data_IF_968945223333
#
_entry.id   IF_968945223333
#
_cell.length_a   1.000
_cell.length_b   1.000
_cell.length_c   1.000
_cell.angle_alpha   90.00
_cell.angle_beta   90.00
_cell.angle_gamma   90.00
#
_symmetry.space_group_name_H-M   'P 1'
#
loop_
_entity.id
_entity.type
_entity.pdbx_description
1 polymer ?
#
# COMPACT_ATOMS: atom_id res chain seq x y z
N UNK A 1 13.14 -15.73 -16.09
CA UNK A 1 11.53 -15.80 -15.70
C UNK A 1 11.27 -14.72 -16.85
N UNK A 2 9.84 -15.93 -17.29
CA UNK A 2 9.27 -15.73 -18.74
C UNK A 2 8.05 -16.04 -18.10
N UNK A 3 7.61 -14.55 -18.52
CA UNK A 3 5.82 -13.99 -18.27
C UNK A 3 5.06 -14.03 -19.69
N UNK A 4 4.53 -15.42 -19.37
CA UNK A 4 2.77 -14.92 -20.55
C UNK A 4 2.11 -13.90 -20.04
N UNK A 5 2.22 -12.65 -21.23
CA UNK A 5 1.54 -11.65 -20.79
C UNK A 5 1.08 -10.95 -22.60
N UNK A 6 -0.05 -11.48 -22.42
CA UNK A 6 -0.87 -10.83 -24.12
C UNK A 6 -0.98 -9.48 -24.13
N UNK A 7 -0.60 -9.10 -25.36
CA UNK A 7 -1.00 -6.84 -25.69
C UNK A 7 -2.22 -6.85 -25.54
N UNK A 8 -2.72 -6.23 -24.50
CA UNK A 8 -3.82 -5.93 -24.08
C UNK A 8 -4.34 -4.27 -25.50
N UNK A 9 -5.62 -4.52 -25.97
CA UNK A 9 -5.88 -4.03 -26.96
C UNK A 9 -6.92 -2.35 -26.62
N UNK A 10 -6.07 -1.75 -25.78
CA UNK A 10 -6.84 -0.61 -24.96
C UNK A 10 -8.08 -0.08 -26.05
N UNK A 11 -9.22 -0.80 -25.89
CA UNK A 11 -9.97 0.34 -25.71
C UNK A 11 -10.30 1.19 -24.64
N UNK A 12 -10.14 2.49 -25.60
CA UNK A 12 -10.13 3.75 -24.79
C UNK A 12 -11.27 4.18 -23.75
N UNK A 13 -12.40 3.32 -24.36
CA UNK A 13 -13.53 3.53 -23.91
C UNK A 13 -13.97 2.88 -22.45
N UNK A 14 -13.36 2.14 -21.78
CA UNK A 14 -13.12 1.79 -20.28
C UNK A 14 -12.76 3.38 -20.09
N UNK A 15 -13.46 3.63 -19.06
CA UNK A 15 -13.57 5.57 -18.32
C UNK A 15 -12.20 4.55 -17.40
N UNK A 16 -11.06 5.24 -17.76
CA UNK A 16 -9.64 5.36 -17.27
C UNK A 16 -10.09 6.71 -16.80
N UNK A 17 -10.41 6.98 -15.42
CA UNK A 17 -11.04 8.39 -14.94
C UNK A 17 -9.69 8.78 -14.90
N UNK A 18 -9.49 9.87 -15.81
CA UNK A 18 -8.20 10.23 -15.69
C UNK A 18 -6.93 10.31 -15.07
N UNK A 19 -6.29 11.46 -15.01
CA UNK A 19 -4.31 11.22 -14.22
C UNK A 19 -4.88 11.23 -12.64
N UNK A 20 -5.51 10.88 -12.33
CA UNK A 20 -6.41 11.79 -10.68
C UNK A 20 -6.48 10.54 -9.79
N UNK A 21 -6.59 9.04 -10.22
CA UNK A 21 -6.59 7.89 -8.92
C UNK A 21 -5.56 7.34 -9.09
N UNK A 22 -5.34 6.72 -7.27
CA UNK A 22 -4.49 6.49 -6.99
C UNK A 22 -4.05 4.48 -7.48
N UNK A 23 -5.10 4.03 -7.95
CA UNK A 23 -5.75 2.34 -8.59
C UNK A 23 -4.58 1.89 -9.75
N UNK A 24 -3.39 3.07 -10.06
CA UNK A 24 -2.37 2.91 -11.28
C UNK A 24 -1.77 1.62 -11.21
N UNK A 25 -1.53 1.06 -10.10
CA UNK A 25 -0.08 -0.18 -10.05
C UNK A 25 -0.78 -1.67 -11.14
N UNK A 26 -2.04 -2.32 -11.29
CA UNK A 26 -2.32 -3.13 -12.02
C UNK A 26 -1.85 -2.44 -14.06
N UNK A 27 -2.47 -1.40 -14.10
CA UNK A 27 -1.95 -1.48 -15.64
C UNK A 27 -0.33 -0.76 -15.55
N UNK A 28 0.25 0.07 -14.74
CA UNK A 28 1.56 0.04 -14.76
C UNK A 28 2.35 -1.36 -14.54
N UNK A 29 2.13 -2.31 -14.25
CA UNK A 29 2.82 -4.02 -14.17
C UNK A 29 2.53 -4.13 -15.30
N UNK A 30 1.46 -4.38 -16.21
CA UNK A 30 1.08 -4.81 -17.39
C UNK A 30 2.12 -4.12 -18.19
N UNK A 31 2.17 -2.36 -18.59
CA UNK A 31 2.68 -2.12 -19.46
C UNK A 31 4.22 -2.52 -19.51
N UNK A 32 4.82 -2.33 -18.00
CA UNK A 32 5.91 -2.61 -17.71
C UNK A 32 6.45 -3.93 -18.51
N UNK A 33 5.68 -5.43 -17.86
CA UNK A 33 5.89 -6.55 -18.39
C UNK A 33 5.60 -6.48 -20.06
N UNK A 34 4.60 -5.85 -20.58
CA UNK A 34 4.86 -6.36 -22.00
C UNK A 34 6.01 -5.37 -23.01
N UNK A 35 6.34 -4.92 -21.90
CA UNK A 35 8.15 -4.04 -22.77
C UNK A 35 9.49 -5.12 -22.07
N UNK A 36 9.05 -5.36 -21.08
CA UNK A 36 10.14 -6.14 -20.56
C UNK A 36 10.83 -7.55 -21.19
N UNK A 37 12.23 -7.55 -20.51
CA UNK A 37 12.86 -8.86 -21.14
C UNK A 37 11.96 -10.25 -20.64
N UNK A 38 11.19 -9.88 -19.46
CA UNK A 38 10.48 -11.10 -19.25
C UNK A 38 9.27 -11.49 -19.27
N UNK A 39 8.78 -10.83 -20.69
CA UNK A 39 7.62 -11.25 -21.06
C UNK A 39 7.87 -12.23 -22.46
N UNK A 40 7.32 -13.76 -22.71
CA UNK A 40 7.20 -14.53 -23.89
C UNK A 40 5.92 -14.56 -24.55
N UNK A 41 5.89 -14.67 -26.02
CA UNK A 41 4.71 -15.20 -26.79
C UNK A 41 4.12 -16.59 -26.56
N UNK A 42 5.60 -17.38 -26.41
CA UNK A 42 5.39 -19.20 -26.32
C UNK A 42 4.85 -19.07 -24.93
N UNK A 43 3.24 -19.68 -25.13
CA UNK A 43 2.89 -20.50 -23.48
C UNK A 43 3.63 -21.39 -23.20
N UNK A 44 4.31 -22.26 -24.16
CA UNK A 44 5.38 -23.22 -23.29
C UNK A 44 6.66 -22.86 -22.84
N UNK A 45 7.19 -21.87 -23.11
CA UNK A 45 8.09 -21.32 -22.31
C UNK A 45 7.76 -20.27 -20.82
N UNK A 46 6.94 -20.26 -20.68
CA UNK A 46 6.33 -19.19 -20.04
C UNK A 46 6.45 -20.29 -18.38
N UNK A 47 6.96 -19.35 -17.36
CA UNK A 47 7.00 -19.88 -15.96
C UNK A 47 5.64 -19.53 -15.41
N UNK A 48 5.04 -18.19 -15.81
CA UNK A 48 3.82 -17.66 -15.28
C UNK A 48 2.74 -16.82 -16.07
N UNK A 49 1.71 -17.15 -15.92
CA UNK A 49 0.83 -16.47 -17.01
C UNK A 49 0.06 -15.53 -16.16
N UNK A 50 0.21 -14.44 -16.31
CA UNK A 50 -0.43 -12.56 -15.71
C UNK A 50 -1.47 -12.79 -16.84
N UNK A 51 -2.61 -12.39 -15.69
CA UNK A 51 -3.96 -12.27 -15.78
C UNK A 51 -4.15 -10.73 -15.82
N UNK A 52 -4.36 -9.92 -16.63
CA UNK A 52 -4.71 -8.64 -16.55
C UNK A 52 -6.58 -8.10 -16.48
N UNK A 53 -6.32 -8.07 -14.87
CA UNK A 53 -7.87 -7.19 -14.53
C UNK A 53 -7.54 -6.03 -14.06
N UNK A 54 -8.32 -4.96 -14.76
CA UNK A 54 -8.65 -3.49 -13.99
C UNK A 54 -9.83 -3.43 -13.28
N UNK A 55 -9.69 -3.55 -12.07
CA UNK A 55 -10.93 -2.94 -11.02
C UNK A 55 -10.43 -1.96 -10.79
N UNK A 56 -11.51 -0.78 -11.28
CA UNK A 56 -11.51 0.13 -10.42
C UNK A 56 -13.25 0.90 -9.20
N UNK A 57 -13.67 -0.07 -8.84
CA UNK A 57 -14.31 -0.13 -7.80
C UNK A 57 -13.84 0.07 -6.43
N UNK A 58 -12.84 0.27 -6.18
CA UNK A 58 -12.26 0.20 -4.63
C UNK A 58 -12.70 -0.94 -3.87
N UNK A 59 -12.77 -0.88 -2.73
CA UNK A 59 -13.92 -1.79 -1.54
C UNK A 59 -14.98 -1.84 -1.96
N UNK A 60 -15.66 -0.93 -2.86
CA UNK A 60 -17.33 -0.78 -2.91
C UNK A 60 -18.01 -1.37 -4.05
N UNK A 61 -17.52 -2.41 -4.84
CA UNK A 61 -18.02 -2.53 -5.69
C UNK A 61 -17.63 -4.47 -6.25
N UNK A 62 -18.51 -4.51 -7.17
CA UNK A 62 -18.57 -6.57 -7.74
C UNK A 62 -17.54 -6.55 -8.26
N UNK A 63 -16.48 -7.84 -7.87
CA UNK A 63 -15.72 -8.24 -8.30
C UNK A 63 -15.90 -8.84 -9.48
N UNK A 64 -16.53 -8.45 -10.28
CA UNK A 64 -17.49 -9.63 -11.01
C UNK A 64 -15.86 -9.52 -12.34
N UNK A 65 -15.54 -8.28 -12.83
CA UNK A 65 -14.34 -8.77 -13.59
C UNK A 65 -13.20 -10.05 -13.51
N UNK A 66 -12.94 -10.02 -12.21
CA UNK A 66 -12.13 -11.19 -11.93
C UNK A 66 -13.13 -12.53 -12.06
N UNK A 67 -14.33 -12.35 -12.02
CA UNK A 67 -14.94 -13.64 -12.17
C UNK A 67 -14.99 -14.34 -13.10
N UNK A 68 -15.27 -13.32 -14.46
CA UNK A 68 -15.58 -13.31 -15.57
C UNK A 68 -14.26 -13.82 -16.51
N UNK A 69 -13.35 -13.08 -15.53
CA UNK A 69 -11.59 -13.27 -16.27
C UNK A 69 -11.56 -14.91 -15.97
N UNK A 70 -11.77 -15.48 -14.77
CA UNK A 70 -11.52 -16.56 -14.29
C UNK A 70 -11.92 -17.47 -14.88
N UNK A 71 -13.23 -17.57 -15.12
CA UNK A 71 -14.57 -18.03 -16.12
C UNK A 71 -14.07 -18.71 -17.21
N UNK A 72 -13.61 -17.49 -18.11
CA UNK A 72 -13.34 -17.52 -19.67
C UNK A 72 -11.62 -18.40 -19.56
N UNK A 73 -11.06 -17.83 -18.72
CA UNK A 73 -9.70 -18.66 -18.64
C UNK A 73 -9.75 -20.27 -18.36
N UNK A 74 -10.15 -20.49 -17.38
CA UNK A 74 -10.38 -22.18 -16.96
C UNK A 74 -11.27 -22.73 -17.99
N UNK A 75 -12.17 -21.82 -18.64
CA UNK A 75 -13.28 -23.13 -19.66
C UNK A 75 -11.99 -22.82 -21.23
N UNK A 76 -11.46 -21.86 -21.36
CA UNK A 76 -10.81 -21.33 -22.73
C UNK A 76 -9.80 -21.70 -22.70
N UNK A 77 -8.45 -21.44 -21.46
CA UNK A 77 -7.28 -21.92 -22.34
C UNK A 77 -6.45 -22.91 -21.88
N UNK A 78 -5.56 -23.92 -22.40
CA UNK A 78 -5.49 -25.42 -21.91
C UNK A 78 -4.37 -25.07 -20.74
N UNK A 79 -3.60 -24.07 -20.61
CA UNK A 79 -2.87 -23.75 -19.63
C UNK A 79 -3.10 -23.80 -18.00
N UNK A 80 -4.59 -23.35 -18.00
CA UNK A 80 -4.98 -23.37 -16.53
C UNK A 80 -5.01 -24.22 -16.28
N UNK A 81 -5.64 -25.82 -17.11
CA UNK A 81 -5.49 -27.00 -16.81
C UNK A 81 -4.51 -27.54 -16.16
N UNK A 82 -3.58 -27.22 -16.62
CA UNK A 82 -2.13 -27.79 -16.73
C UNK A 82 -1.84 -27.90 -15.23
N UNK A 83 -2.04 -26.44 -14.13
CA UNK A 83 -1.66 -26.31 -13.06
C UNK A 83 -2.33 -26.11 -12.20
N UNK A 84 -4.04 -26.09 -12.40
CA UNK A 84 -5.02 -25.65 -11.77
C UNK A 84 -5.13 -24.40 -11.27
N UNK A 85 -3.96 -23.34 -12.07
CA UNK A 85 -3.91 -21.90 -11.88
C UNK A 85 -3.07 -21.43 -11.04
N UNK A 86 -2.19 -22.52 -10.68
CA UNK A 86 -1.15 -22.35 -9.39
C UNK A 86 -0.14 -21.30 -10.45
N UNK A 87 0.21 -21.54 -11.35
CA UNK A 87 1.06 -20.33 -12.26
C UNK A 87 0.54 -19.34 -12.25
N UNK A 88 -0.50 -18.84 -12.29
CA UNK A 88 -1.38 -17.80 -12.97
C UNK A 88 -0.96 -16.70 -11.89
N UNK A 89 -0.94 -15.54 -11.94
CA UNK A 89 -0.59 -14.19 -11.48
C UNK A 89 -1.57 -13.61 -11.41
N UNK A 90 -2.45 -12.73 -10.61
CA UNK A 90 -3.35 -11.69 -10.81
C UNK A 90 -2.89 -10.07 -9.92
N UNK A 91 -2.76 -9.34 -10.63
CA UNK A 91 -3.45 -8.02 -10.28
C UNK A 91 -4.12 -7.37 -9.72
N UNK A 92 -4.32 -6.92 -8.59
CA UNK A 92 -5.62 -6.53 -8.05
C UNK A 92 -5.78 -5.38 -7.56
N UNK A 93 -6.44 -4.86 -7.96
CA UNK A 93 -6.60 -2.89 -7.69
C UNK A 93 -8.05 -2.92 -6.36
N UNK A 94 -8.12 -3.57 -6.07
CA UNK A 94 -9.30 -3.25 -5.08
C UNK A 94 -8.78 -2.72 -3.88
N UNK A 95 -9.30 -1.99 -2.83
CA UNK A 95 -8.60 -1.25 -1.18
C UNK A 95 -8.34 -2.49 0.01
N UNK A 96 -9.47 -3.85 -0.37
CA UNK A 96 -9.09 -4.78 0.21
C UNK A 96 -8.63 -5.97 0.07
N UNK A 97 -7.74 -5.64 -1.14
CA UNK A 97 -7.52 -6.63 -2.28
C UNK A 97 -8.38 -8.10 -2.74
N UNK A 98 -7.83 -9.04 -2.17
CA UNK A 98 -8.98 -10.39 -2.52
C UNK A 98 -10.24 -10.60 -1.52
N UNK A 99 -9.88 -9.99 -0.28
CA UNK A 99 -10.98 -9.81 0.54
C UNK A 99 -11.94 -9.68 0.32
N UNK A 100 -13.24 -10.72 0.75
CA UNK A 100 -14.63 -10.79 0.72
C UNK A 100 -15.12 -9.40 1.45
N UNK A 101 -15.94 -8.94 0.36
CA UNK A 101 -16.47 -7.64 0.65
C UNK A 101 -18.20 -7.84 0.66
N UNK A 102 -18.70 -7.04 1.54
CA UNK A 102 -20.64 -6.88 0.84
C UNK A 102 -20.68 -7.28 -0.39
N UNK A 103 -20.07 -6.48 -1.32
CA UNK A 103 -20.38 -6.84 -2.46
C UNK A 103 -19.31 -8.11 -3.57
N UNK A 104 -18.73 -8.99 -3.00
CA UNK A 104 -18.60 -10.52 -3.26
C UNK A 104 -16.96 -10.57 -2.81
N UNK A 105 -16.50 -11.50 -3.16
CA UNK A 105 -15.13 -12.48 -2.50
C UNK A 105 -14.60 -12.96 -3.71
N UNK A 106 -13.33 -13.00 -4.15
CA UNK A 106 -12.82 -13.72 -5.38
C UNK A 106 -11.78 -14.82 -5.11
N UNK A 107 -11.85 -15.14 -3.48
CA UNK A 107 -10.92 -16.22 -3.16
C UNK A 107 -11.45 -17.14 -3.48
N UNK A 108 -12.44 -17.73 -3.99
CA UNK A 108 -12.60 -19.19 -4.25
C UNK A 108 -12.63 -19.57 -5.60
N UNK A 109 -12.52 -18.64 -6.46
CA UNK A 109 -12.44 -18.24 -7.69
C UNK A 109 -10.68 -18.45 -8.02
N UNK A 110 -10.00 -17.76 -7.00
CA UNK A 110 -8.66 -17.63 -7.45
C UNK A 110 -7.46 -18.28 -6.37
N UNK A 111 -8.17 -19.04 -5.32
CA UNK A 111 -7.21 -19.54 -4.35
C UNK A 111 -6.06 -20.04 -4.62
N UNK A 112 -6.25 -20.55 -5.96
CA UNK A 112 -5.01 -21.88 -6.62
C UNK A 112 -3.50 -20.42 -6.99
N UNK A 113 -4.23 -19.37 -7.60
CA UNK A 113 -3.54 -18.57 -7.82
C UNK A 113 -2.28 -17.85 -7.34
N UNK A 114 -1.69 -16.94 -8.06
CA UNK A 114 -0.85 -16.18 -7.23
C UNK A 114 -1.24 -14.60 -7.39
N UNK A 115 -1.66 -14.00 -5.93
CA UNK A 115 -2.03 -12.83 -6.40
C UNK A 115 -1.00 -11.73 -5.56
N UNK A 116 -0.99 -10.52 -6.47
CA UNK A 116 -0.40 -9.89 -6.73
C UNK A 116 -1.12 -8.34 -5.82
N UNK A 117 -1.45 -8.11 -4.43
CA UNK A 117 -2.14 -7.01 -3.69
C UNK A 117 -1.08 -6.16 -3.34
N UNK A 118 -1.62 -5.03 -3.41
CA UNK A 118 -1.14 -3.46 -2.71
C UNK A 118 -1.93 -3.60 -1.37
N UNK A 119 -2.42 -4.48 -0.80
CA UNK A 119 -2.27 -4.83 0.68
C UNK A 119 -2.49 -6.47 1.07
N UNK A 120 -1.54 -6.65 2.55
CA UNK A 120 -0.97 -7.92 2.43
C UNK A 120 -1.58 -8.10 4.15
N UNK A 121 -2.98 -7.92 4.27
CA UNK A 121 -3.81 -7.77 5.65
C UNK A 121 -4.59 -9.63 5.97
N UNK A 122 -4.10 -10.23 6.36
CA UNK A 122 -4.76 -11.61 6.40
C UNK A 122 -5.84 -11.73 6.95
N UNK A 123 -6.57 -10.81 7.78
CA UNK A 123 -8.57 -10.45 7.83
C UNK A 123 -8.83 -9.62 6.83
N UNK A 124 -10.40 -9.68 6.59
CA UNK A 124 -10.83 -8.47 6.00
C UNK A 124 -11.02 -7.60 7.12
N UNK A 125 -11.39 -6.44 6.35
CA UNK A 125 -11.91 -5.27 7.42
C UNK A 125 -12.21 -4.71 8.44
N UNK A 126 -13.14 -6.12 8.52
CA UNK A 126 -14.26 -6.94 9.63
C UNK A 126 -13.53 -7.58 10.74
N UNK A 127 -12.37 -7.56 10.44
CA UNK A 127 -11.15 -8.43 11.69
C UNK A 127 -11.67 -9.59 11.64
N UNK A 128 -12.58 -10.21 10.42
CA UNK A 128 -12.56 -11.85 10.90
C UNK A 128 -11.37 -12.40 9.80
N UNK A 129 -10.60 -13.32 10.76
CA UNK A 129 -9.92 -14.45 10.12
C UNK A 129 -10.26 -15.16 8.94
N UNK A 130 -11.48 -16.04 8.95
CA UNK A 130 -11.86 -16.54 8.25
C UNK A 130 -11.84 -16.12 6.41
N UNK A 131 -11.57 -15.15 6.11
CA UNK A 131 -11.70 -14.66 5.02
C UNK A 131 -10.01 -14.45 3.97
N UNK A 132 -10.21 -15.29 3.70
CA UNK A 132 -8.46 -15.39 3.31
C UNK A 132 -8.19 -14.22 2.11
N UNK A 133 -7.57 -13.25 3.10
CA UNK A 133 -7.31 -12.49 2.30
C UNK A 133 -6.21 -11.84 1.65
N UNK A 134 -4.84 -12.64 2.03
CA UNK A 134 -3.66 -12.63 1.65
C UNK A 134 -3.13 -13.64 2.47
N UNK A 135 -2.27 -14.49 1.51
CA UNK A 135 -1.12 -15.54 2.45
C UNK A 135 -0.01 -15.40 2.27
N UNK A 136 0.60 -15.50 3.42
CA UNK A 136 2.17 -15.30 3.27
C UNK A 136 3.21 -15.95 2.45
N UNK A 137 3.72 -15.79 2.20
CA UNK A 137 4.36 -16.45 1.09
C UNK A 137 4.26 -17.21 -0.15
N UNK A 138 2.29 -16.37 -0.49
CA UNK A 138 2.05 -17.30 -1.79
C UNK A 138 1.92 -16.03 -2.50
N UNK A 139 1.14 -15.18 -1.86
CA UNK A 139 0.79 -13.75 -2.58
C UNK A 139 1.64 -12.64 -2.59
N UNK A 140 1.47 -11.40 -3.06
CA UNK A 140 2.99 -10.18 -2.99
C UNK A 140 2.67 -9.23 -2.62
N UNK A 141 2.85 -8.41 -2.06
CA UNK A 141 1.90 -7.07 -1.65
C UNK A 141 3.48 -6.31 -2.70
N UNK A 142 2.41 -5.86 -3.31
CA UNK A 142 3.12 -4.08 -4.32
C UNK A 142 2.42 -2.87 -4.14
N UNK A 143 3.77 -2.07 -4.14
CA UNK A 143 3.85 -0.48 -3.92
C UNK A 143 2.58 0.05 -4.54
N UNK A 144 1.55 0.85 -4.08
CA UNK A 144 0.67 1.84 -4.91
C UNK A 144 1.42 2.78 -5.70
N UNK A 145 0.60 2.96 -6.88
CA UNK A 145 1.25 4.30 -8.02
C UNK A 145 0.59 5.28 -7.28
N UNK A 146 2.19 6.08 -6.86
CA UNK A 146 1.94 7.14 -6.83
C UNK A 146 2.64 8.01 -8.07
N UNK A 147 1.95 9.29 -8.20
CA UNK A 147 1.99 10.43 -9.12
C UNK A 147 3.66 10.65 -8.97
N UNK A 148 3.77 11.21 -10.28
CA UNK A 148 4.78 12.01 -10.45
C UNK A 148 5.01 13.46 -9.79
N UNK A 149 3.74 13.95 -9.53
CA UNK A 149 4.00 15.10 -8.85
C UNK A 149 4.11 15.29 -7.13
N UNK A 150 4.38 13.93 -6.70
CA UNK A 150 4.14 13.61 -5.21
C UNK A 150 6.15 13.10 -5.26
N UNK A 151 6.59 12.56 -6.17
CA UNK A 151 7.46 11.63 -6.73
C UNK A 151 8.60 12.76 -6.81
N UNK A 152 8.58 13.82 -7.74
CA UNK A 152 9.26 14.68 -8.34
C UNK A 152 9.60 15.50 -6.83
N UNK A 153 8.67 15.93 -5.51
CA UNK A 153 9.24 16.63 -4.70
C UNK A 153 10.43 15.30 -3.30
N UNK A 154 10.35 14.36 -3.84
CA UNK A 154 11.70 13.77 -3.15
C UNK A 154 12.45 14.03 -2.76
N UNK A 155 13.16 14.60 -1.46
CA UNK A 155 14.34 14.60 -1.12
C UNK A 155 15.31 14.16 -1.58
N UNK A 156 15.23 12.65 -2.08
CA UNK A 156 16.28 11.56 -2.67
C UNK A 156 16.65 11.78 -3.55
N UNK A 157 15.97 12.85 -4.34
CA UNK A 157 16.70 13.15 -5.88
C UNK A 157 17.93 13.79 -5.54
N UNK A 158 18.26 14.51 -4.31
CA UNK A 158 19.56 15.10 -4.15
C UNK A 158 21.00 14.82 -3.34
N UNK A 159 21.97 15.54 -3.52
CA UNK A 159 22.77 14.64 -3.25
C UNK A 159 23.24 14.55 -1.85
N UNK A 160 23.91 13.46 -0.75
CA UNK A 160 24.10 13.34 0.20
C UNK A 160 24.03 14.77 1.49
N UNK A 161 24.81 15.53 0.85
CA UNK A 161 24.42 16.77 1.68
C UNK A 161 23.22 17.36 1.72
N UNK A 162 22.44 17.51 0.56
CA UNK A 162 21.19 18.01 0.45
C UNK A 162 20.21 17.77 0.95
N UNK A 163 20.14 16.28 1.55
CA UNK A 163 19.41 15.53 1.82
C UNK A 163 19.53 15.17 3.09
N UNK A 164 20.66 15.63 3.56
CA UNK A 164 21.36 15.57 5.85
C UNK A 164 20.81 17.17 5.61
N UNK A 165 20.90 18.10 5.13
CA UNK A 165 20.06 19.94 5.25
C UNK A 165 19.10 19.76 5.67
N UNK A 166 18.34 18.84 4.00
CA UNK A 166 16.60 18.74 4.28
C UNK A 166 16.23 17.74 5.60
N UNK A 167 16.62 16.94 6.08
CA UNK A 167 16.47 15.99 7.22
C UNK A 167 16.58 16.90 8.25
N UNK A 168 17.63 17.53 9.01
CA UNK A 168 18.38 18.92 9.76
C UNK A 168 17.20 19.73 9.87
N UNK A 169 16.13 20.32 8.97
CA UNK A 169 15.27 21.45 8.93
C UNK A 169 14.24 21.01 9.70
N UNK A 170 13.71 19.51 9.45
CA UNK A 170 12.66 19.37 9.74
C UNK A 170 12.20 18.97 11.61
N UNK A 171 11.47 19.90 11.48
CA UNK A 171 10.60 20.46 13.21
C UNK A 171 9.47 19.82 13.64
N UNK A 172 9.05 19.26 12.64
CA UNK A 172 7.67 18.08 13.44
C UNK A 172 8.61 16.41 13.52
N UNK A 173 7.98 16.15 14.83
CA UNK A 173 8.44 15.06 15.35
C UNK A 173 8.27 13.95 15.15
N UNK A 174 6.12 13.95 15.37
CA UNK A 174 5.35 12.81 14.51
C UNK A 174 4.22 13.81 13.79
N UNK A 175 3.75 13.26 12.68
CA UNK A 175 2.34 13.82 11.71
C UNK A 175 1.67 12.71 11.32
N UNK A 176 0.47 13.17 11.31
CA UNK A 176 -0.79 12.38 10.94
C UNK A 176 -1.91 13.40 10.24
N UNK A 177 -2.24 12.96 9.05
CA UNK A 177 -3.70 13.39 8.84
C UNK A 177 -4.31 12.46 8.08
N UNK A 178 -6.13 12.45 8.75
CA UNK A 178 -6.92 11.37 8.12
C UNK A 178 -7.94 11.13 9.05
N UNK A 179 -9.21 10.51 8.95
CA UNK A 179 -9.89 10.43 9.62
C UNK A 179 -9.80 9.88 10.86
N UNK A 180 -9.89 9.39 11.95
CA UNK A 180 -9.70 8.16 13.40
C UNK A 180 -10.94 7.53 13.49
N UNK A 181 -12.11 7.76 13.03
CA UNK A 181 -13.06 6.75 13.31
C UNK A 181 -13.97 6.27 11.89
N UNK A 182 -14.69 5.46 11.57
CA UNK A 182 -15.95 5.18 11.00
C UNK A 182 -17.18 5.60 11.87
N UNK A 183 -18.20 6.77 10.95
CA UNK A 183 -17.86 7.02 9.72
C UNK A 183 -17.14 8.11 9.22
N UNK A 184 -16.53 8.35 8.08
CA UNK A 184 -15.52 9.37 7.90
C UNK A 184 -15.77 10.40 7.51
N UNK A 185 -17.39 10.52 7.39
CA UNK A 185 -18.11 12.04 6.81
C UNK A 185 -19.03 12.63 8.36
N UNK A 186 -18.79 12.19 9.45
CA UNK A 186 -19.27 12.51 10.71
C UNK A 186 -18.17 13.40 11.42
N UNK A 187 -18.08 14.68 11.77
CA UNK A 187 -17.40 15.31 12.25
C UNK A 187 -17.46 15.74 14.01
N UNK A 188 -16.92 15.46 14.58
CA UNK A 188 -17.20 15.60 16.26
C UNK A 188 -16.25 16.88 16.68
N UNK A 189 -17.08 17.62 17.79
CA UNK A 189 -16.77 19.12 17.87
C UNK A 189 -16.52 19.27 18.82
N UNK A 190 -16.46 17.86 19.85
CA UNK A 190 -15.52 18.00 20.96
C UNK A 190 -15.03 16.55 21.22
N UNK A 191 -14.00 16.30 22.44
CA UNK A 191 -13.46 14.60 22.65
C UNK A 191 -14.39 14.04 23.00
N UNK A 192 -15.56 14.42 23.90
CA UNK A 192 -17.32 13.50 23.72
C UNK A 192 -17.17 13.17 22.93
N UNK A 193 -17.63 14.28 22.06
CA UNK A 193 -18.67 13.71 21.09
C UNK A 193 -17.94 12.73 19.99
N UNK A 194 -16.53 12.70 19.81
CA UNK A 194 -14.97 12.04 19.21
C UNK A 194 -15.32 10.62 19.77
N UNK A 195 -15.47 10.64 21.06
CA UNK A 195 -15.27 8.99 21.94
C UNK A 195 -16.59 8.18 21.52
N UNK A 196 -17.91 9.34 21.51
CA UNK A 196 -19.12 8.59 21.75
C UNK A 196 -19.27 8.10 20.02
N UNK A 197 -18.40 8.88 19.02
CA UNK A 197 -18.29 8.38 17.44
C UNK A 197 -17.72 7.08 17.37
N UNK A 198 -16.39 6.84 18.11
CA UNK A 198 -15.61 6.46 17.99
C UNK A 198 -15.65 4.88 19.06
N UNK A 199 -16.90 4.84 19.79
CA UNK A 199 -17.24 3.73 20.72
C UNK A 199 -18.47 3.02 19.38
N UNK A 200 -19.37 4.27 18.63
CA UNK A 200 -20.10 3.44 17.97
C UNK A 200 -19.23 3.04 16.61
N UNK A 201 -17.94 3.43 16.14
CA UNK A 201 -17.32 2.45 15.15
C UNK A 201 -17.00 0.97 15.16
N UNK A 202 -16.48 0.81 16.43
CA UNK A 202 -16.33 -0.93 16.85
C UNK A 202 -17.24 -1.03 17.41
N UNK A 203 -18.85 -0.57 17.83
CA UNK A 203 -19.35 -1.90 18.65
C UNK A 203 -20.41 -2.11 17.84
N UNK A 204 -20.61 -1.08 15.99
CA UNK A 204 -21.92 -1.32 15.31
C UNK A 204 -21.36 -2.95 14.35
N UNK A 205 -22.10 -3.68 14.11
CA UNK A 205 -21.43 -4.92 13.07
C UNK A 205 -21.84 -4.41 11.67
N UNK A 206 -20.17 -4.33 10.69
CA UNK A 206 -19.91 -4.32 9.85
C UNK A 206 -18.81 -4.22 8.52
N UNK A 207 -18.34 -3.61 8.19
CA UNK A 207 -17.43 -3.69 7.49
C UNK A 207 -16.52 -3.36 7.57
N UNK A 208 -16.10 -1.98 8.47
CA UNK A 208 -15.39 -1.36 8.76
C UNK A 208 -15.51 -1.30 10.29
N UNK A 209 -16.49 -1.95 10.95
CA UNK A 209 -16.35 -2.24 12.64
C UNK A 209 -15.54 -2.44 13.43
N UNK A 210 -13.86 -2.47 12.55
CA UNK A 210 -12.45 -2.41 12.96
C UNK A 210 -11.45 -1.28 12.59
N UNK A 211 -12.21 -0.48 12.33
CA UNK A 211 -11.53 0.89 11.81
C UNK A 211 -10.54 1.01 12.22
N UNK A 212 -9.35 0.71 11.74
CA UNK A 212 -7.55 1.21 11.84
C UNK A 212 -7.09 0.34 13.30
N UNK A 213 -8.29 -0.65 13.91
CA UNK A 213 -7.98 -0.96 14.80
C UNK A 213 -8.11 -0.21 16.44
N UNK A 214 -8.57 0.87 16.08
CA UNK A 214 -9.02 2.06 17.11
C UNK A 214 -7.63 2.53 16.96
N UNK A 215 -6.52 2.18 16.69
CA UNK A 215 -5.24 2.94 16.82
C UNK A 215 -5.30 4.22 16.97
N UNK A 216 -5.94 5.05 15.80
CA UNK A 216 -5.92 6.53 15.30
C UNK A 216 -6.31 7.21 15.88
N UNK A 217 -7.97 6.77 16.94
CA UNK A 217 -8.33 7.19 18.07
C UNK A 217 -7.37 6.90 19.40
N UNK A 218 -6.96 6.04 19.66
CA UNK A 218 -6.10 5.95 21.04
C UNK A 218 -4.87 7.06 20.61
N UNK A 219 -3.94 7.03 20.22
CA UNK A 219 -3.37 7.54 19.44
C UNK A 219 -3.39 9.17 19.52
N UNK A 220 -4.53 9.90 18.92
CA UNK A 220 -4.61 11.36 19.11
C UNK A 220 -5.47 11.40 20.51
N UNK A 221 -6.10 11.25 20.91
CA UNK A 221 -6.62 11.42 22.25
C UNK A 221 -5.47 11.49 23.10
N UNK A 222 -4.42 10.71 23.05
CA UNK A 222 -3.69 10.91 24.03
C UNK A 222 -2.29 12.10 23.65
N UNK A 223 -1.77 12.11 22.36
CA UNK A 223 -0.93 12.96 21.96
C UNK A 223 -0.98 13.93 20.84
N UNK A 224 -2.32 14.35 20.41
CA UNK A 224 -2.80 15.44 20.22
C UNK A 224 -2.12 17.36 20.71
N UNK A 225 -2.05 16.89 21.74
CA UNK A 225 -1.29 17.98 22.34
C UNK A 225 0.44 17.75 22.61
N UNK A 226 0.92 16.73 22.32
CA UNK A 226 1.95 16.62 23.15
C UNK A 226 2.92 17.26 21.74
N UNK A 227 4.19 18.29 22.80
CA UNK A 227 5.23 18.59 21.67
C UNK A 227 5.60 18.08 20.72
N UNK A 228 5.74 18.77 19.90
CA UNK A 228 6.32 18.21 17.94
C UNK A 228 5.41 17.45 17.01
N UNK A 229 4.10 17.25 18.43
CA UNK A 229 3.28 15.99 17.04
C UNK A 229 2.30 16.96 16.88
N UNK A 230 1.74 16.40 15.51
CA UNK A 230 0.77 17.29 14.59
C UNK A 230 0.24 16.30 14.15
N UNK A 231 -1.46 16.47 14.35
CA UNK A 231 -3.02 16.15 14.16
C UNK A 231 -3.46 16.58 13.16
N UNK A 232 -3.75 16.14 12.34
CA UNK A 232 -5.42 16.99 11.22
C UNK A 232 -5.95 16.11 10.67
N UNK A 233 -7.58 15.55 12.29
CA UNK A 233 -8.20 14.72 12.14
C UNK A 233 -9.49 15.70 11.20
N UNK A 234 -9.57 14.36 9.77
CA UNK A 234 -10.46 15.19 9.02
C UNK A 234 -12.00 15.03 9.32
N UNK A 235 -12.16 14.19 10.36
CA UNK A 235 -13.60 14.03 11.25
C UNK A 235 -13.39 14.80 12.96
N UNK A 236 -12.76 15.52 12.90
CA UNK A 236 -12.42 16.24 14.43
C UNK A 236 -12.38 17.79 14.20
N UNK A 237 -13.47 18.88 14.69
CA UNK A 237 -13.28 20.13 14.55
C UNK A 237 -12.43 20.84 15.30
N UNK A 238 -11.45 21.87 14.72
CA UNK A 238 -11.24 21.91 13.60
C UNK A 238 -10.65 20.91 13.02
N UNK A 239 -10.69 20.53 11.66
CA UNK A 239 -10.56 19.35 11.05
C UNK A 239 -8.83 20.09 9.82
N UNK A 240 -8.63 21.25 9.60
CA UNK A 240 -7.95 22.30 9.13
C UNK A 240 -7.31 23.06 10.04
N UNK A 241 -6.24 23.31 9.59
CA UNK A 241 -5.24 24.64 10.20
C UNK A 241 -5.74 26.00 9.92
N UNK A 242 -6.42 27.11 9.87
CA UNK A 242 -7.00 28.25 9.47
C UNK A 242 -5.81 28.83 8.53
N UNK A 243 -4.54 28.68 8.08
CA UNK A 243 -3.60 28.91 6.99
C UNK A 243 -3.19 28.24 6.12
N UNK A 244 -4.39 27.32 5.81
CA UNK A 244 -4.16 26.32 4.86
C UNK A 244 -3.58 25.38 4.84
N UNK A 245 -3.78 24.00 4.73
CA UNK A 245 -3.31 22.87 4.77
C UNK A 245 -3.06 22.15 3.54
N UNK A 246 -1.16 21.87 3.55
CA UNK A 246 -0.66 21.04 2.07
C UNK A 246 0.05 19.48 2.80
N UNK A 247 -0.46 18.39 2.53
CA UNK A 247 -0.22 17.30 3.02
C UNK A 247 1.18 16.99 2.68
N UNK A 248 1.77 17.20 1.65
CA UNK A 248 3.57 17.02 0.76
C UNK A 248 3.94 17.90 1.76
N UNK A 249 3.84 19.27 2.12
CA UNK A 249 4.68 19.96 2.75
C UNK A 249 4.64 19.79 4.50
N UNK A 250 3.68 19.29 4.83
CA UNK A 250 3.08 18.40 6.74
C UNK A 250 4.46 17.40 6.23
N UNK A 251 4.43 16.56 5.44
CA UNK A 251 5.08 14.97 5.41
C UNK A 251 6.70 15.73 5.57
N UNK A 252 7.23 16.33 4.20
CA UNK A 252 8.27 16.56 4.13
C UNK A 252 9.14 17.44 5.06
N UNK A 253 8.14 18.29 6.48
CA UNK A 253 8.91 18.91 7.86
C UNK A 253 8.87 18.09 8.86
N UNK A 254 8.44 16.75 8.41
CA UNK A 254 8.24 15.45 9.72
C UNK A 254 9.25 14.56 9.61
N UNK A 255 9.88 14.38 10.76
CA UNK A 255 10.61 12.87 10.87
C UNK A 255 9.98 11.78 10.80
N UNK A 256 8.88 11.87 11.49
CA UNK A 256 7.97 10.57 11.70
C UNK A 256 6.67 10.62 11.07
N UNK A 257 6.13 9.70 10.38
CA UNK A 257 4.41 10.02 9.90
C UNK A 257 3.98 8.33 10.09
N UNK A 258 2.85 8.48 10.55
CA UNK A 258 2.36 7.44 11.21
C UNK A 258 1.22 7.10 10.42
N UNK A 259 1.35 5.64 10.07
CA UNK A 259 0.90 4.70 9.29
C UNK A 259 -0.06 3.76 10.14
N UNK A 260 -0.97 4.25 10.05
CA UNK A 260 -2.41 3.38 10.44
C UNK A 260 -2.68 2.63 9.48
N UNK A 261 -3.75 1.26 9.74
CA UNK A 261 -4.68 0.69 8.88
C UNK A 261 -5.64 1.74 8.89
N UNK A 262 -6.54 1.45 7.25
CA UNK A 262 -7.79 2.19 6.88
C UNK A 262 -8.53 1.33 6.09
N UNK A 263 -9.18 1.97 5.23
CA UNK A 263 -10.33 0.96 4.37
C UNK A 263 -9.69 0.33 3.40
N UNK A 264 -8.34 -0.13 3.31
CA UNK A 264 -7.55 -0.46 2.64
C UNK A 264 -6.52 0.46 2.10
N UNK A 265 -5.87 -0.51 0.79
CA UNK A 265 -5.38 0.35 -0.12
C UNK A 265 -3.70 0.62 0.45
N UNK A 266 -3.23 1.02 1.95
CA UNK A 266 -1.82 1.08 2.42
C UNK A 266 -1.12 2.52 1.65
N UNK A 267 -1.75 3.15 0.95
CA UNK A 267 -1.37 4.60 0.35
C UNK A 267 -0.32 5.40 0.86
N UNK A 268 -0.57 5.70 2.38
CA UNK A 268 -0.16 6.42 2.77
C UNK A 268 1.80 6.10 3.68
N UNK A 269 1.86 4.43 3.66
CA UNK A 269 3.54 4.49 3.75
C UNK A 269 4.19 4.72 2.55
N UNK A 270 4.09 4.64 1.19
CA UNK A 270 4.86 4.81 0.16
C UNK A 270 4.94 6.51 0.19
N UNK A 271 4.00 7.22 0.30
CA UNK A 271 3.50 8.70 0.20
C UNK A 271 4.29 9.49 0.86
N UNK A 272 4.30 8.59 2.27
CA UNK A 272 5.17 9.64 3.80
C UNK A 272 6.69 8.86 3.26
N UNK A 273 7.32 7.29 2.40
CA UNK A 273 8.22 7.05 2.78
C UNK A 273 9.04 8.27 1.56
N UNK A 274 8.34 8.32 0.00
CA UNK A 274 8.84 8.45 -1.31
C UNK A 274 9.44 10.35 -0.70
N UNK A 275 8.26 11.10 0.37
CA UNK A 275 8.77 12.36 0.66
C UNK A 275 9.79 12.14 1.86
N UNK A 276 10.52 11.31 1.94
CA UNK A 276 11.64 11.18 2.81
C UNK A 276 11.27 10.47 4.71
N UNK A 277 10.09 11.05 5.06
CA UNK A 277 9.46 10.53 5.86
C UNK A 277 9.42 9.42 7.05
N UNK A 278 10.33 9.01 8.02
CA UNK A 278 10.15 7.23 8.30
C UNK A 278 8.86 6.92 8.76
N UNK A 279 8.36 6.08 7.96
CA UNK A 279 7.19 5.45 8.53
C UNK A 279 6.86 5.12 9.63
N UNK A 280 5.69 5.34 10.48
CA UNK A 280 5.59 4.52 11.86
C UNK A 280 4.39 3.55 11.77
N UNK A 281 4.36 2.62 11.46
CA UNK A 281 3.27 1.37 11.23
C UNK A 281 2.92 0.91 12.19
N UNK A 282 1.76 1.14 12.42
CA UNK A 282 0.53 0.44 13.61
C UNK A 282 -0.65 -0.17 13.02
N UNK A 283 -0.57 -0.98 11.96
CA UNK A 283 -1.01 -2.17 11.04
C UNK A 283 -1.02 -3.50 11.71
N UNK A 284 -1.39 -3.46 12.82
CA UNK A 284 -1.02 -4.75 13.93
C UNK A 284 -2.52 -4.82 14.83
N UNK A 285 -3.19 -5.78 15.12
CA UNK A 285 -4.42 -5.74 15.94
C UNK A 285 -4.10 -6.30 17.09
N UNK A 286 -3.23 -6.96 17.41
CA UNK A 286 -2.89 -7.43 18.55
C UNK A 286 -3.18 -8.79 18.32
N UNK A 287 -4.15 -9.47 17.69
CA UNK A 287 -4.57 -10.88 17.60
C UNK A 287 -3.87 -12.06 16.61
N UNK A 288 -4.09 -11.20 15.54
CA UNK A 288 -3.62 -11.63 13.88
C UNK A 288 -2.31 -10.96 13.30
N UNK A 289 -1.13 -11.90 12.25
CA UNK A 289 -0.32 -11.47 11.80
C UNK A 289 -0.37 -10.03 11.64
N UNK A 290 0.45 -9.25 11.50
CA UNK A 290 0.84 -7.74 11.17
C UNK A 290 0.16 -7.84 9.69
N UNK A 291 -0.10 -6.46 8.92
CA UNK A 291 -0.65 -6.22 7.66
C UNK A 291 0.70 -6.17 7.46
N UNK A 292 1.37 -7.37 5.85
CA UNK A 292 2.47 -7.25 5.34
C UNK A 292 2.50 -6.15 4.29
N UNK A 293 3.80 -5.54 4.08
CA UNK A 293 4.05 -4.30 3.25
C UNK A 293 4.28 -4.77 2.04
N UNK A 294 4.96 -3.76 1.37
CA UNK A 294 5.41 -3.73 -0.32
C UNK A 294 6.69 -4.62 -0.20
N UNK A 295 6.46 -5.78 -0.73
CA UNK A 295 8.23 -6.88 -0.60
C UNK A 295 8.47 -7.64 0.80
N UNK A 296 7.46 -7.29 1.72
CA UNK A 296 7.84 -7.81 2.82
C UNK A 296 7.32 -9.32 3.16
N UNK A 297 8.48 -10.59 3.57
CA UNK A 297 9.64 -10.04 3.76
C UNK A 297 10.64 -10.24 3.23
N UNK A 298 10.46 -10.79 1.76
CA UNK A 298 11.04 -11.45 0.77
C UNK A 298 12.19 -10.90 -0.24
N UNK A 299 11.93 -9.40 0.37
CA UNK A 299 12.99 -8.36 -0.28
C UNK A 299 13.07 -6.62 0.34
N UNK A 300 12.13 -6.90 1.13
CA UNK A 300 11.97 -5.60 1.94
C UNK A 300 12.00 -5.65 3.39
N UNK A 301 13.13 -5.39 4.58
CA UNK A 301 12.94 -5.42 5.65
C UNK A 301 12.72 -4.07 6.02
N UNK A 302 10.95 -3.89 6.53
CA UNK A 302 10.51 -2.90 6.18
C UNK A 302 10.82 -2.18 8.05
N UNK A 303 11.12 -3.23 8.81
CA UNK A 303 11.98 -3.08 10.11
C UNK A 303 13.07 -1.96 10.22
N UNK A 304 13.76 -2.07 9.03
CA UNK A 304 15.10 -1.37 8.81
C UNK A 304 15.45 -0.08 8.72
N UNK A 305 14.12 0.65 7.84
CA UNK A 305 13.82 2.04 7.26
C UNK A 305 12.47 2.50 7.78
N UNK A 306 11.86 1.81 8.79
CA UNK A 306 10.27 2.55 9.58
C UNK A 306 10.39 1.67 10.93
N UNK A 307 9.48 2.77 11.60
CA UNK A 307 9.13 1.94 12.83
C UNK A 307 7.88 1.09 13.08
N UNK A 308 7.82 0.08 13.38
CA UNK A 308 6.66 -1.09 13.63
C UNK A 308 6.29 -0.70 14.84
N UNK A 309 5.49 -0.44 15.57
CA UNK A 309 4.53 0.42 16.54
C UNK A 309 3.41 -1.10 16.89
N UNK A 310 3.50 -1.93 18.35
CA UNK A 310 2.82 -2.45 18.70
C UNK A 310 1.52 -1.98 19.43
N UNK A 311 0.32 -3.01 19.39
CA UNK A 311 -0.73 -1.94 20.34
C UNK A 311 -0.25 -1.28 21.89
N UNK A 312 0.81 -2.60 22.40
CA UNK A 312 0.65 -2.03 23.91
C UNK A 312 2.09 -0.94 24.10
N UNK A 313 3.04 -0.98 22.84
CA UNK A 313 4.11 0.36 22.87
C UNK A 313 3.40 1.75 22.66
N UNK A 314 1.92 1.87 22.44
CA UNK A 314 1.29 3.17 22.11
C UNK A 314 1.23 3.85 23.04
N UNK A 315 1.35 3.39 24.60
CA UNK A 315 1.24 4.33 25.75
C UNK A 315 2.77 5.12 25.77
N UNK A 316 3.48 4.57 25.10
CA UNK A 316 5.00 4.60 25.10
C UNK A 316 5.27 5.53 23.83
N UNK A 317 4.90 5.46 23.06
CA UNK A 317 5.20 5.90 21.53
C UNK A 317 6.41 7.35 21.58
N UNK A 318 6.21 8.73 22.61
CA UNK A 318 7.11 9.55 22.35
C UNK A 318 8.52 8.58 23.05
N UNK A 319 8.73 8.13 23.94
CA UNK A 319 10.13 7.74 24.49
C UNK A 319 10.54 6.54 23.38
N UNK A 320 9.20 5.57 22.77
CA UNK A 320 9.98 5.07 21.50
C UNK A 320 10.52 5.45 20.25
N UNK A 321 10.09 6.97 20.25
CA UNK A 321 10.55 7.77 18.63
C UNK A 321 11.74 8.11 19.48
N UNK A 322 11.95 8.58 20.31
CA UNK A 322 13.34 9.14 21.39
C UNK A 322 14.30 8.38 21.13
N UNK A 323 13.95 6.90 21.07
CA UNK A 323 15.11 6.01 21.56
C UNK A 323 15.80 5.47 19.55
N UNK A 324 14.95 5.70 19.29
CA UNK A 324 14.95 5.37 17.28
C UNK A 324 16.17 6.47 16.48
N UNK A 325 17.12 5.43 16.25
CA UNK A 325 18.16 5.81 15.75
C UNK A 325 17.63 6.21 13.93
N UNK A 326 17.43 7.98 14.15
CA UNK A 326 16.73 8.53 13.12
C UNK A 326 17.45 8.30 11.54
N UNK A 327 18.38 9.02 12.08
CA UNK A 327 19.21 8.99 10.87
C UNK A 327 20.07 7.72 10.15
N UNK A 328 19.71 6.31 10.97
CA UNK A 328 20.33 5.21 10.52
C UNK A 328 18.83 4.94 9.56
N UNK A 329 17.52 4.93 9.81
CA UNK A 329 16.10 4.84 9.48
C UNK A 329 16.27 5.57 8.30
N UNK A 330 16.44 6.87 8.30
CA UNK A 330 16.37 7.68 6.88
C UNK A 330 17.46 7.49 5.72
N UNK A 331 18.58 7.05 6.53
CA UNK A 331 20.18 6.43 5.14
C UNK A 331 19.35 5.17 4.38
N UNK A 332 18.73 3.92 5.58
CA UNK A 332 18.52 2.78 4.82
C UNK A 332 17.22 2.67 4.06
N UNK A 333 15.69 4.33 4.27
CA UNK A 333 14.69 4.64 3.77
C UNK A 333 15.14 4.84 1.93
N UNK A 334 16.58 5.81 2.40
CA UNK A 334 17.17 6.30 0.79
C UNK A 334 17.61 5.16 -0.12
N UNK A 335 18.15 4.13 0.13
CA UNK A 335 18.42 3.18 -0.35
C UNK A 335 17.31 2.19 -1.10
N UNK A 336 16.06 2.25 -0.17
CA UNK A 336 15.03 1.47 -0.78
C UNK A 336 14.03 2.18 -1.24
N UNK A 337 13.57 3.32 -1.61
CA UNK A 337 12.81 4.65 -1.92
C UNK A 337 12.33 4.05 -3.62
N UNK A 338 13.37 3.71 -4.30
CA UNK A 338 12.98 3.71 -5.87
C UNK A 338 12.56 2.23 -6.15
N UNK A 339 13.03 1.50 -5.14
CA UNK A 339 11.77 -0.48 -4.60
C UNK A 339 10.62 0.03 -5.21
N UNK A 340 10.33 1.01 -4.35
CA UNK A 340 8.32 1.65 -4.03
C UNK A 340 8.43 2.25 -5.35
N UNK A 341 8.64 2.57 -6.00
CA UNK A 341 8.63 3.90 -7.53
C UNK A 341 8.34 2.88 -8.37
N UNK A 342 7.27 3.13 -9.55
CA UNK A 342 6.92 2.56 -10.53
C UNK A 342 7.23 3.49 -11.32
N UNK A 343 8.60 3.27 -12.39
CA UNK A 343 9.34 4.09 -13.37
C UNK A 343 8.57 4.68 -14.41
N UNK A 344 6.92 3.97 -14.94
CA UNK A 344 6.09 4.12 -15.69
C UNK A 344 5.19 4.82 -15.21
N UNK A 345 4.89 5.57 -14.28
CA UNK A 345 4.23 6.48 -13.72
C UNK A 345 5.26 8.25 -13.67
N UNK A 346 6.46 7.98 -14.30
CA UNK A 346 7.56 9.04 -14.20
C UNK A 346 7.43 9.29 -15.83
N UNK A 347 7.38 10.51 -16.31
CA UNK A 347 8.02 11.35 -17.30
C UNK A 347 8.72 11.86 -17.34
N UNK A 348 9.89 12.07 -18.69
CA UNK A 348 10.89 12.63 -18.86
C UNK A 348 11.26 14.08 -17.89
N UNK A 349 12.14 14.21 -17.60
CA UNK A 349 13.32 13.49 -17.29
C UNK A 349 13.74 12.44 -16.06
N UNK A 350 12.65 12.62 -15.01
CA UNK A 350 12.22 11.87 -13.82
C UNK A 350 12.50 10.65 -14.36
N UNK A 351 12.01 9.92 -15.40
CA UNK A 351 11.86 8.62 -15.54
C UNK A 351 13.27 8.24 -15.86
N UNK A 352 14.24 8.58 -16.93
CA UNK A 352 15.11 8.06 -17.15
C UNK A 352 16.52 8.26 -15.96
N UNK A 353 16.37 9.65 -15.12
CA UNK A 353 16.89 9.92 -13.86
C UNK A 353 16.62 9.04 -12.81
N UNK A 354 15.55 8.39 -12.53
CA UNK A 354 15.42 7.18 -11.37
C UNK A 354 16.67 6.61 -11.11
N UNK A 355 17.42 6.66 -10.11
CA UNK A 355 18.43 5.27 -9.78
C UNK A 355 17.64 3.98 -9.43
N UNK A 356 18.68 3.25 -9.59
CA UNK A 356 18.55 1.58 -9.64
C UNK A 356 17.40 0.87 -9.94
N UNK A 357 17.03 -0.24 -9.09
CA UNK A 357 15.37 -1.11 -9.70
C UNK A 357 14.47 0.02 -8.97
N UNK A 358 13.83 -0.51 -9.33
CA UNK A 358 12.31 0.16 -9.71
C UNK A 358 11.13 -0.88 -8.81
N UNK A 359 9.76 -0.69 -9.14
CA UNK A 359 9.30 -1.67 -8.00
C UNK A 359 8.62 -3.08 -9.30
N UNK A 360 8.60 -2.62 -10.66
CA UNK A 360 8.53 -3.33 -11.06
C UNK A 360 9.64 -4.40 -11.77
N UNK A 361 11.03 -3.68 -11.55
CA UNK A 361 12.24 -5.12 -11.48
C UNK A 361 12.44 -5.52 -9.77
N UNK A 362 11.71 -5.16 -8.46
CA UNK A 362 11.70 -5.53 -7.78
C UNK A 362 10.81 -6.63 -7.49
N UNK A 363 9.19 -6.49 -8.05
CA UNK A 363 8.00 -7.76 -8.83
C UNK A 363 9.16 -8.33 -9.17
N UNK A 364 9.70 -8.81 -9.94
CA UNK A 364 10.05 -9.75 -11.14
C UNK A 364 11.21 -10.19 -10.23
N UNK A 365 11.95 -9.51 -9.57
CA UNK A 365 12.82 -10.43 -8.44
C UNK A 365 12.50 -11.34 -7.50
N UNK A 366 10.99 -10.79 -6.59
CA UNK A 366 10.52 -11.52 -5.29
C UNK A 366 9.67 -12.61 -6.09
N UNK A 367 9.21 -12.50 -7.52
CA UNK A 367 8.39 -13.47 -7.96
C UNK A 367 9.19 -14.65 -8.55
N UNK A 368 10.22 -14.32 -8.85
CA UNK A 368 11.81 -15.36 -9.38
C UNK A 368 12.19 -16.15 -8.60
N UNK A 369 11.80 -15.21 -7.24
CA UNK A 369 12.84 -15.89 -6.12
C UNK A 369 11.64 -17.29 -5.13
N UNK A 370 10.49 -16.93 -5.49
CA UNK A 370 9.21 -17.98 -5.05
C UNK A 370 9.25 -18.90 -5.95
N UNK A 371 9.65 -19.03 -6.97
CA UNK A 371 9.79 -20.07 -7.99
C UNK A 371 11.23 -20.85 -8.17
N UNK A 372 11.92 -20.58 -7.45
CA UNK A 372 13.37 -21.22 -6.27
C UNK A 372 14.27 -20.97 -7.86
N UNK A 373 14.10 -20.03 -8.68
CA UNK A 373 15.04 -19.76 -9.56
C UNK A 373 16.13 -18.54 -9.39
N UNK A 374 17.29 -19.36 -9.39
CA UNK A 374 18.55 -18.51 -9.35
C UNK A 374 18.74 -16.87 -9.90
N UNK A 375 19.10 -15.91 -8.81
CA UNK A 375 18.86 -14.64 -9.22
C UNK A 375 20.48 -14.72 -10.48
N UNK A 376 20.00 -13.17 -11.42
CA UNK A 376 21.02 -13.20 -12.10
C UNK A 376 22.46 -12.78 -11.73
#
# INVERSE_FOLDING_TARGET
>A
MNVLALKAEYDWRVQVPGRKFDYRMPPLLHDALVVSKHRTSSPEEADLFYVPTWDFHGSWGNPEVYYRAHRYISSAFPFWNASGGADHVWALARDAAACATPWGSMLEELKSSILLSNWGGVTGLSGRVEERCFRPGWDLVLPGALTQRVVAKSPHWGTDSQIADGHARRTTRLFFSGALCWKISTIARDMRALAAKCERSFSEPGFLSRYSFGLRYRIFEKFRTAPGFRFYASDFSPSMPAGGFRLDDEILRSQFCLCPSGTGWGMRVFHVLVLGCVPVITQHDGENPPVAQAFDPEVLHWDEFSVIVRREQIDTLPALLASVNLTAKQAALRQVWTQLIWRGSLEEPLRSRLPGPDAFEVTMAALRARLGLKAW
#
